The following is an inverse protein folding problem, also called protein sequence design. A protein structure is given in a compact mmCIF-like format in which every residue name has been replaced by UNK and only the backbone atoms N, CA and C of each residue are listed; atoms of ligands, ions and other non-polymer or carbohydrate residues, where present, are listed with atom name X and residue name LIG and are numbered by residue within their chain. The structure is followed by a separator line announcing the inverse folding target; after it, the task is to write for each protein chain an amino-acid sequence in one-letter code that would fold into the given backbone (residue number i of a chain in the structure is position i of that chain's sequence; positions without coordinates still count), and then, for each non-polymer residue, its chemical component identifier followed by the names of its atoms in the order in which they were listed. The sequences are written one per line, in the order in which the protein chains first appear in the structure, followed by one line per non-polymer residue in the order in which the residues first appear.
data_IF_347035572856
#
_entry.id   IF_347035572856
#
_cell.length_a   1.000
_cell.length_b   1.000
_cell.length_c   1.000
_cell.angle_alpha   90.00
_cell.angle_beta   90.00
_cell.angle_gamma   90.00
#
_symmetry.space_group_name_H-M   'P 1'
#
loop_
_entity.id
_entity.type
_entity.pdbx_description
1 polymer ?
#
# COMPACT_ATOMS: atom_id res chain seq x y z
N UNK A 1 6.96 -0.79 -3.70
CA UNK A 1 6.55 -2.17 -2.47
C UNK A 1 8.18 -3.08 -1.87
N UNK A 2 8.10 -4.03 -1.06
CA UNK A 2 9.34 -4.86 -0.57
C UNK A 2 9.59 -5.75 -1.55
N UNK A 3 10.70 -6.34 -1.89
CA UNK A 3 10.93 -7.47 -2.46
C UNK A 3 10.30 -8.33 -1.50
N UNK A 4 9.41 -9.31 -2.07
CA UNK A 4 8.19 -10.67 -1.46
C UNK A 4 9.33 -11.62 -2.18
N UNK A 5 9.66 -12.51 -1.54
CA UNK A 5 10.53 -13.98 -1.79
C UNK A 5 9.37 -14.87 -0.70
N UNK A 6 9.09 -15.99 -1.62
CA UNK A 6 7.75 -17.16 -1.30
C UNK A 6 8.76 -17.93 -1.38
N UNK A 7 9.05 -18.68 -0.37
CA UNK A 7 9.60 -20.25 0.16
C UNK A 7 8.41 -21.31 -0.18
N UNK A 8 8.59 -22.70 -0.83
CA UNK A 8 7.62 -23.26 -1.05
C UNK A 8 7.06 -23.98 -0.12
N UNK A 9 8.17 -24.26 0.68
CA UNK A 9 7.31 -24.42 3.05
C UNK A 9 7.98 -23.64 3.09
N UNK A 10 7.15 -24.25 4.88
CA UNK A 10 8.14 -23.41 5.76
C UNK A 10 9.12 -23.59 5.84
N UNK A 11 9.85 -22.24 6.51
CA UNK A 11 11.70 -21.87 6.68
C UNK A 11 12.06 -22.12 8.14
N UNK A 12 12.33 -23.64 8.65
CA UNK A 12 12.90 -23.77 10.19
C UNK A 12 14.07 -22.92 10.66
N UNK A 13 14.98 -22.70 9.44
CA UNK A 13 16.04 -21.92 9.77
C UNK A 13 15.98 -21.09 8.92
N UNK A 14 15.04 -20.00 9.19
CA UNK A 14 15.28 -18.53 8.72
C UNK A 14 16.74 -18.13 8.72
N UNK A 15 17.08 -17.73 9.40
CA UNK A 15 18.52 -16.87 9.55
C UNK A 15 19.62 -17.80 7.96
N UNK A 16 19.29 -19.00 8.10
CA UNK A 16 20.11 -19.72 6.84
C UNK A 16 19.64 -19.54 5.76
N UNK A 17 18.34 -19.42 5.69
CA UNK A 17 17.49 -18.84 4.30
C UNK A 17 17.84 -17.01 4.05
N UNK A 18 17.86 -16.63 4.78
CA UNK A 18 17.96 -15.32 4.89
C UNK A 18 19.69 -15.11 3.91
N UNK A 19 20.85 -15.92 4.39
CA UNK A 19 21.85 -16.01 3.59
C UNK A 19 22.30 -16.58 2.74
N UNK A 20 21.49 -17.09 2.27
CA UNK A 20 21.02 -17.91 0.83
C UNK A 20 20.36 -16.77 0.30
N UNK A 21 20.09 -15.59 0.61
CA UNK A 21 19.39 -14.62 -0.33
C UNK A 21 20.26 -13.78 -0.51
N UNK A 22 20.93 -12.97 -1.86
CA UNK A 22 21.36 -11.70 -2.25
C UNK A 22 20.41 -11.23 -2.81
N UNK A 23 20.33 -9.64 -2.30
CA UNK A 23 19.80 -8.48 -3.02
C UNK A 23 20.83 -6.98 -3.10
N UNK A 24 20.61 -7.00 -4.25
CA UNK A 24 22.03 -6.41 -5.05
C UNK A 24 21.34 -5.04 -5.51
N UNK A 25 21.73 -4.17 -5.47
CA UNK A 25 21.45 -2.88 -6.10
C UNK A 25 21.71 -1.79 -7.08
N UNK A 26 21.88 -0.73 -8.04
CA UNK A 26 23.15 -0.05 -8.41
C UNK A 26 22.06 1.05 -8.83
N UNK A 27 22.53 2.28 -7.89
CA UNK A 27 23.54 2.24 -6.92
C UNK A 27 23.06 1.26 -5.64
N UNK A 28 24.13 0.86 -4.78
CA UNK A 28 24.12 0.77 -3.77
C UNK A 28 22.72 1.12 -2.77
N UNK A 29 22.14 0.17 -1.96
CA UNK A 29 20.78 0.79 -0.92
C UNK A 29 20.88 -0.17 0.56
N UNK A 30 21.37 0.15 1.23
CA UNK A 30 21.23 -0.44 2.75
C UNK A 30 19.87 -0.92 2.74
N UNK A 31 19.71 -2.27 2.84
CA UNK A 31 18.27 -3.15 3.37
C UNK A 31 18.14 -4.04 4.20
N UNK A 32 17.24 -4.72 4.82
CA UNK A 32 16.82 -5.47 6.04
C UNK A 32 15.58 -6.65 5.34
N UNK A 33 15.85 -7.55 5.69
CA UNK A 33 14.80 -9.00 5.68
C UNK A 33 14.19 -9.19 6.81
N UNK A 34 12.29 -8.97 6.78
CA UNK A 34 11.89 -9.52 7.90
C UNK A 34 10.96 -10.72 7.69
N UNK A 35 10.64 -11.20 8.21
CA UNK A 35 9.68 -12.49 8.08
C UNK A 35 8.07 -12.09 8.63
N UNK A 36 7.27 -11.97 7.25
CA UNK A 36 6.00 -12.02 7.53
C UNK A 36 4.72 -12.88 8.20
N UNK A 37 5.76 -14.46 7.49
CA UNK A 37 4.85 -15.47 8.26
C UNK A 37 6.30 -16.90 7.90
N UNK A 38 5.53 -18.08 7.91
CA UNK A 38 7.00 -18.90 7.95
C UNK A 38 7.50 -19.39 6.74
N UNK A 39 6.94 -19.07 5.60
CA UNK A 39 7.23 -19.05 4.44
C UNK A 39 7.45 -18.03 3.35
N UNK A 40 7.19 -16.68 3.92
CA UNK A 40 7.71 -15.85 3.21
C UNK A 40 8.75 -14.30 3.98
N UNK A 41 9.67 -13.84 3.35
CA UNK A 41 10.26 -13.19 4.16
C UNK A 41 10.52 -12.16 2.67
N UNK A 42 10.28 -10.46 3.16
CA UNK A 42 10.69 -9.49 2.83
C UNK A 42 11.82 -8.58 2.65
N UNK A 43 12.27 -7.96 1.85
CA UNK A 43 13.75 -7.04 1.89
C UNK A 43 12.85 -5.89 1.58
N UNK A 44 13.02 -4.96 2.55
CA UNK A 44 13.14 -3.37 2.17
C UNK A 44 14.08 -3.14 2.57
N UNK A 45 14.70 -1.58 1.59
CA UNK A 45 15.49 -0.57 2.45
C UNK A 45 14.82 0.56 3.30
N UNK A 46 15.50 1.00 4.32
CA UNK A 46 15.41 1.59 5.12
C UNK A 46 14.29 3.03 4.90
N UNK A 47 14.53 3.32 3.52
CA UNK A 47 13.07 4.82 2.87
C UNK A 47 13.00 3.76 1.82
N UNK A 48 11.81 4.83 1.17
CA UNK A 48 11.57 4.34 -0.16
C UNK A 48 12.17 4.02 -1.20
N UNK A 49 12.21 3.28 -2.25
CA UNK A 49 13.15 3.17 -2.88
C UNK A 49 13.54 4.36 -3.58
N UNK A 50 14.88 4.86 -3.86
CA UNK A 50 15.58 5.65 -4.56
C UNK A 50 15.07 5.89 -6.20
N UNK A 51 14.76 6.72 -7.11
CA UNK A 51 14.37 6.34 -8.60
C UNK A 51 15.09 5.86 -9.38
N UNK A 52 15.21 5.52 -10.65
CA UNK A 52 15.98 4.86 -11.77
C UNK A 52 16.92 4.35 -11.35
N UNK A 53 16.93 2.70 -10.38
CA UNK A 53 17.89 1.65 -9.84
C UNK A 53 17.99 0.61 -10.59
N UNK A 54 18.67 0.18 -10.84
CA UNK A 54 18.35 -1.44 -10.93
C UNK A 54 18.71 -2.38 -9.46
N UNK A 55 17.97 -3.01 -9.52
CA UNK A 55 17.68 -4.48 -8.33
C UNK A 55 18.24 -6.01 -8.99
N UNK A 56 19.15 -6.58 -8.23
CA UNK A 56 18.93 -8.11 -8.42
C UNK A 56 18.70 -8.73 -7.50
N UNK A 57 17.96 -9.92 -7.80
CA UNK A 57 17.47 -10.98 -6.56
C UNK A 57 18.05 -12.02 -6.97
N UNK A 58 18.86 -12.64 -5.90
CA UNK A 58 19.01 -14.16 -6.15
C UNK A 58 18.66 -14.89 -5.28
N UNK A 59 17.99 -16.18 -5.22
CA UNK A 59 17.06 -16.74 -3.97
C UNK A 59 16.94 -17.95 -4.36
N UNK A 60 18.43 -19.18 -3.85
CA UNK A 60 18.24 -20.62 -4.52
C UNK A 60 18.00 -20.66 -5.92
N UNK A 61 17.96 -21.26 -6.51
CA UNK A 61 17.81 -21.22 -7.88
C UNK A 61 16.91 -19.98 -8.79
N UNK A 62 16.36 -19.15 -7.99
CA UNK A 62 15.72 -18.21 -8.96
C UNK A 62 16.62 -16.99 -8.52
N UNK A 63 16.60 -16.32 -9.89
CA UNK A 63 17.55 -15.31 -10.24
C UNK A 63 16.32 -14.11 -11.06
N UNK A 64 16.23 -12.90 -10.12
CA UNK A 64 15.49 -11.42 -10.97
C UNK A 64 16.00 -10.61 -10.85
N UNK A 65 15.68 -10.19 -12.24
CA UNK A 65 16.37 -7.60 -12.37
C UNK A 65 15.22 -7.34 -12.55
N UNK A 66 15.50 -5.99 -12.45
CA UNK A 66 14.52 -5.44 -12.09
C UNK A 66 14.73 -3.94 -12.11
N UNK A 67 14.02 -2.85 -12.27
CA UNK A 67 14.59 -1.43 -12.38
C UNK A 67 13.40 -0.42 -11.81
N UNK A 68 13.74 -0.02 -10.72
CA UNK A 68 13.16 0.94 -9.55
C UNK A 68 13.13 2.36 -10.88
N UNK A 69 11.62 2.80 -11.48
CA UNK A 69 11.59 3.50 -12.20
C UNK A 69 11.47 5.29 -11.37
N UNK A 70 10.55 6.12 -11.75
CA UNK A 70 10.46 7.39 -10.76
C UNK A 70 9.97 6.81 -9.68
N UNK A 71 10.26 7.97 -8.76
CA UNK A 71 9.99 7.47 -7.00
C UNK A 71 8.34 8.17 -7.12
N UNK A 72 7.27 7.44 -7.07
CA UNK A 72 5.82 7.83 -6.83
C UNK A 72 5.46 7.57 -5.34
N UNK A 73 5.22 8.95 -5.05
CA UNK A 73 4.63 8.77 -3.70
C UNK A 73 3.64 9.81 -3.49
N UNK A 74 1.89 9.37 -3.36
CA UNK A 74 0.69 10.15 -3.07
C UNK A 74 0.38 10.39 -1.81
N UNK A 75 0.33 11.72 -1.14
CA UNK A 75 0.07 11.86 0.06
C UNK A 75 -1.48 12.09 -0.01
N UNK A 76 -2.02 11.07 1.02
CA UNK A 76 -3.35 11.99 1.24
C UNK A 76 -3.83 12.51 2.95
N UNK A 77 -4.07 13.77 2.57
CA UNK A 77 -4.00 14.41 3.72
C UNK A 77 -5.44 14.64 4.40
N UNK A 78 -5.73 14.55 5.59
CA UNK A 78 -7.10 14.34 6.01
C UNK A 78 -7.25 15.89 6.49
N UNK A 79 -6.34 16.65 6.95
CA UNK A 79 -6.29 17.94 7.41
C UNK A 79 -7.09 18.93 6.56
N UNK A 80 -5.93 18.63 5.42
CA UNK A 80 -6.46 19.45 3.71
C UNK A 80 -7.66 19.04 3.16
N UNK A 81 -7.88 17.91 3.37
CA UNK A 81 -9.11 16.62 2.34
C UNK A 81 -8.59 16.59 0.78
N UNK A 82 -7.42 16.88 1.10
CA UNK A 82 -6.16 16.34 -0.49
C UNK A 82 -5.65 15.13 -0.39
N UNK A 83 -5.81 15.29 -2.22
CA UNK A 83 -4.61 13.86 -2.47
C UNK A 83 -3.45 14.50 -3.18
N UNK A 84 -2.08 14.60 -3.34
CA UNK A 84 -1.25 15.27 -4.07
C UNK A 84 -0.25 13.82 -3.97
N UNK A 85 -0.38 14.36 -5.21
CA UNK A 85 0.75 13.17 -6.18
C UNK A 85 2.01 13.50 -6.59
N UNK A 86 3.20 13.14 -6.06
CA UNK A 86 4.34 13.49 -6.45
C UNK A 86 5.58 12.77 -7.29
N UNK A 87 5.57 12.84 -8.33
CA UNK A 87 7.16 12.38 -8.99
C UNK A 87 8.61 13.10 -8.80
N UNK A 88 9.24 11.84 -8.20
CA UNK A 88 10.93 12.38 -7.90
C UNK A 88 10.66 13.72 -6.94
N UNK A 89 9.83 13.48 -6.00
CA UNK A 89 9.83 14.71 -4.94
C UNK A 89 8.94 16.27 -5.47
N UNK A 90 8.59 16.16 -7.04
CA UNK A 90 7.58 17.39 -7.14
C UNK A 90 6.39 16.72 -7.21
N UNK A 91 5.57 17.93 -6.97
CA UNK A 91 4.11 17.86 -6.98
C UNK A 91 3.61 18.05 -8.66
N UNK A 92 3.06 17.03 -9.08
CA UNK A 92 2.53 16.85 -10.62
C UNK A 92 0.84 17.19 -10.28
N UNK A 93 0.34 16.29 -9.50
CA UNK A 93 -1.62 16.80 -9.15
C UNK A 93 -1.59 16.42 -8.04
N UNK A 94 -2.52 17.80 -7.44
CA UNK A 94 -3.89 17.63 -6.27
C UNK A 94 -4.95 17.44 -6.56
N UNK A 95 -5.31 16.76 -5.89
CA UNK A 95 -7.19 16.51 -6.17
C UNK A 95 -8.00 16.53 -4.73
N UNK A 96 -9.16 16.85 -4.21
CA UNK A 96 -10.21 16.81 -3.59
C UNK A 96 -10.24 15.85 -3.18
N UNK A 97 -10.27 14.86 -1.82
CA UNK A 97 -10.91 13.61 -1.40
C UNK A 97 -11.45 13.77 -0.33
N UNK A 98 -12.77 12.94 -0.11
CA UNK A 98 -13.58 12.37 1.28
C UNK A 98 -13.16 11.31 1.59
N UNK A 99 -12.47 10.75 2.70
CA UNK A 99 -11.63 9.75 3.11
C UNK A 99 -12.94 9.06 3.99
N UNK A 100 -12.22 7.88 4.95
CA UNK A 100 -13.64 7.42 6.02
C UNK A 100 -14.00 8.51 7.08
N UNK A 101 -15.57 8.37 7.30
CA UNK A 101 -15.85 9.01 8.44
C UNK A 101 -15.27 8.74 9.57
N UNK A 102 -15.33 9.31 10.82
CA UNK A 102 -15.02 9.39 11.80
C UNK A 102 -15.61 7.65 12.50
N UNK A 103 -17.14 6.95 11.92
CA UNK A 103 -17.29 6.03 12.48
C UNK A 103 -16.65 4.79 12.08
N UNK A 104 -15.95 5.21 10.78
CA UNK A 104 -15.18 4.04 9.73
C UNK A 104 -14.13 4.75 9.35
N UNK A 105 -12.95 5.33 9.90
CA UNK A 105 -11.72 5.90 9.21
C UNK A 105 -11.24 5.22 8.32
N UNK A 106 -10.28 5.99 7.57
CA UNK A 106 -9.28 5.69 6.92
C UNK A 106 -7.99 5.95 8.13
N UNK A 107 -7.47 4.45 8.13
CA UNK A 107 -5.98 4.26 9.38
C UNK A 107 -4.69 4.90 8.46
N UNK A 108 -4.19 5.64 9.44
CA UNK A 108 -3.06 6.37 8.39
C UNK A 108 -2.28 5.69 8.12
N UNK A 109 -1.39 6.11 8.02
CA UNK A 109 0.56 5.56 7.81
C UNK A 109 0.23 4.88 5.90
N UNK A 110 1.20 4.29 5.40
CA UNK A 110 1.91 4.27 4.67
C UNK A 110 1.51 2.75 3.93
N UNK A 111 0.57 3.14 2.81
CA UNK A 111 -0.06 2.07 1.83
C UNK A 111 0.63 1.87 0.60
N UNK A 112 0.92 0.71 0.21
CA UNK A 112 0.92 -0.04 -1.29
C UNK A 112 0.29 -0.30 -1.91
N UNK A 113 -0.06 0.39 -3.29
CA UNK A 113 -1.35 0.09 -4.11
C UNK A 113 -0.94 -1.11 -4.81
N UNK A 114 -1.82 -2.23 -4.48
CA UNK A 114 -2.15 -3.75 -4.97
C UNK A 114 -2.40 -3.33 -6.20
N UNK A 115 -3.72 -4.26 -6.70
CA UNK A 115 -4.78 -4.48 -7.49
C UNK A 115 -5.98 -3.35 -8.35
N UNK A 116 -5.32 -3.48 -9.87
CA UNK A 116 -6.55 -1.93 -10.30
C UNK A 116 -7.30 -2.98 -10.99
N UNK A 117 -8.73 -2.33 -10.49
CA UNK A 117 -9.86 -2.36 -11.35
C UNK A 117 -10.79 -1.42 -11.92
N UNK A 118 -10.58 -1.66 -13.32
CA UNK A 118 -11.32 -0.69 -14.06
C UNK A 118 -13.34 -0.46 -13.72
N UNK A 119 -13.59 -1.54 -12.98
CA UNK A 119 -14.97 -1.48 -12.62
C UNK A 119 -14.82 -2.59 -11.55
N UNK A 120 -15.47 -2.54 -10.45
CA UNK A 120 -15.29 -3.21 -8.96
C UNK A 120 -16.76 -3.20 -8.60
N UNK A 121 -16.95 -4.22 -8.24
CA UNK A 121 -18.20 -4.18 -7.39
C UNK A 121 -17.82 -4.50 -5.89
N UNK A 122 -18.34 -3.38 -5.04
CA UNK A 122 -17.57 -3.23 -3.53
C UNK A 122 -19.02 -3.49 -2.58
N UNK A 123 -18.45 -4.57 -2.07
CA UNK A 123 -19.62 -4.94 -1.10
C UNK A 123 -19.40 -5.54 0.21
N UNK A 124 -20.02 -4.74 1.30
CA UNK A 124 -19.40 -4.91 3.21
C UNK A 124 -19.77 -6.09 3.55
N UNK A 125 -20.09 -7.55 2.59
CA UNK A 125 -20.79 -8.59 3.21
C UNK A 125 -19.33 -9.32 3.25
N UNK A 126 -18.14 -8.91 2.39
CA UNK A 126 -17.01 -9.72 2.04
C UNK A 126 -16.11 -9.67 3.32
N UNK A 127 -16.17 -8.47 4.11
CA UNK A 127 -15.50 -7.88 5.56
C UNK A 127 -16.67 -8.37 7.01
N UNK A 128 -17.80 -9.02 6.69
CA UNK A 128 -18.67 -9.06 8.01
C UNK A 128 -19.66 -8.63 7.72
N UNK A 129 -20.01 -7.09 7.36
CA UNK A 129 -21.14 -5.92 7.42
C UNK A 129 -22.19 -7.06 6.01
N UNK A 130 -23.65 -7.33 6.50
CA UNK A 130 -24.34 -7.74 5.62
C UNK A 130 -24.71 -6.28 5.04
N UNK A 131 -24.37 -6.89 3.67
CA UNK A 131 -25.02 -5.25 2.46
C UNK A 131 -26.37 -4.59 2.84
N UNK A 132 -27.31 -5.43 3.49
CA UNK A 132 -28.61 -5.04 3.74
C UNK A 132 -28.47 -4.51 5.15
N UNK A 133 -27.85 -4.06 5.86
CA UNK A 133 -27.63 -3.63 7.21
C UNK A 133 -27.51 -2.55 7.34
N UNK A 134 -27.25 -1.10 8.36
CA UNK A 134 -27.71 -0.23 8.07
C UNK A 134 -26.52 1.00 7.75
N UNK A 135 -25.55 -0.13 7.25
CA UNK A 135 -23.94 0.12 7.15
C UNK A 135 -22.90 -0.93 6.07
N UNK A 136 -24.55 -1.29 6.06
CA UNK A 136 -24.15 -2.70 4.79
C UNK A 136 -24.07 -1.48 3.52
N UNK A 137 -23.46 -2.02 2.33
CA UNK A 137 -23.59 -1.50 1.04
C UNK A 137 -23.04 -2.24 -0.18
N UNK A 138 -23.55 -2.41 -1.03
CA UNK A 138 -23.25 -3.07 -1.90
C UNK A 138 -23.04 -2.12 -3.47
N UNK A 139 -22.53 -2.09 -4.03
CA UNK A 139 -22.19 -0.81 -5.25
C UNK A 139 -21.01 -1.45 -6.12
N UNK A 140 -21.16 -0.73 -7.58
CA UNK A 140 -19.95 -0.69 -8.20
C UNK A 140 -19.52 0.72 -9.15
N UNK A 141 -18.56 0.63 -8.27
CA UNK A 141 -17.59 1.25 -8.83
C UNK A 141 -16.45 1.83 -9.37
N UNK A 142 -16.06 3.10 -10.15
CA UNK A 142 -15.16 2.36 -11.73
C UNK A 142 -13.83 3.10 -11.03
N UNK A 143 -12.69 2.83 -11.64
CA UNK A 143 -10.98 2.79 -11.63
C UNK A 143 -11.13 2.79 -10.31
N UNK A 144 -10.75 1.80 -9.92
CA UNK A 144 -10.83 1.05 -8.51
C UNK A 144 -9.59 0.82 -8.18
N UNK A 145 -8.72 1.31 -7.35
CA UNK A 145 -7.18 1.29 -7.30
C UNK A 145 -6.77 0.60 -5.40
N UNK A 146 -6.52 -0.43 -5.59
CA UNK A 146 -6.45 -0.74 -4.42
C UNK A 146 -5.44 -0.62 -3.54
N UNK A 147 -5.42 -0.30 -2.06
CA UNK A 147 -4.64 0.07 -1.17
C UNK A 147 -3.93 -0.88 0.27
N UNK A 148 -5.27 -1.80 0.40
CA UNK A 148 -5.13 -2.62 1.53
C UNK A 148 -5.48 -4.00 1.04
N UNK A 149 -5.16 -5.24 1.39
CA UNK A 149 -6.01 -6.29 1.39
C UNK A 149 -7.23 -6.25 2.55
N UNK A 150 -7.56 -5.08 3.31
CA UNK A 150 -8.51 -5.00 4.33
C UNK A 150 -9.84 -4.56 3.51
N UNK A 151 -9.72 -3.89 1.92
CA UNK A 151 -10.38 -3.19 1.15
C UNK A 151 -10.60 -1.98 1.48
N UNK A 152 -9.43 -1.30 1.59
CA UNK A 152 -9.19 0.79 1.24
C UNK A 152 -8.73 0.13 -0.60
N UNK A 153 -9.20 1.67 -1.01
CA UNK A 153 -9.32 1.71 -2.46
C UNK A 153 -9.24 3.06 -2.86
N UNK A 154 -8.59 3.38 -3.62
CA UNK A 154 -8.95 5.18 -3.63
C UNK A 154 -10.12 4.57 -5.61
N UNK A 155 -10.87 5.49 -5.50
CA UNK A 155 -12.14 5.23 -6.68
C UNK A 155 -13.10 5.68 -7.10
N UNK A 156 -13.68 6.38 -8.13
CA UNK A 156 -14.36 7.25 -8.37
C UNK A 156 -15.89 6.80 -7.57
N UNK A 157 -16.27 8.20 -7.33
CA UNK A 157 -17.58 8.55 -6.61
C UNK A 157 -18.15 9.50 -6.63
N UNK A 158 -19.37 9.75 -7.73
CA UNK A 158 -19.76 11.11 -8.05
C UNK A 158 -20.57 11.09 -7.37
N UNK A 159 -21.26 10.41 -6.35
CA UNK A 159 -22.31 10.36 -5.62
C UNK A 159 -21.80 11.48 -4.47
N UNK A 160 -20.21 11.87 -4.10
CA UNK A 160 -20.00 12.17 -3.15
C UNK A 160 -18.82 13.40 -3.35
N UNK A 161 -19.12 14.08 -4.72
CA UNK A 161 -18.37 14.88 -5.00
C UNK A 161 -18.54 16.53 -4.38
N UNK A 162 -19.40 16.40 -3.88
CA UNK A 162 -19.88 17.54 -2.81
C UNK A 162 -19.18 17.54 -1.43
N UNK A 163 -18.70 16.30 -0.76
CA UNK A 163 -18.10 16.53 -0.02
C UNK A 163 -16.48 16.13 -0.07
N UNK A 164 -16.20 15.78 -1.42
CA UNK A 164 -14.58 15.99 -1.62
C UNK A 164 -13.80 17.14 -1.47
N UNK A 165 -12.74 17.63 -0.61
CA UNK A 165 -12.23 18.46 -0.45
C UNK A 165 -12.65 19.46 0.75
N UNK A 166 -14.00 18.83 1.85
CA UNK A 166 -14.46 19.49 2.64
C UNK A 166 -15.00 18.25 3.46
N UNK A 167 -15.29 17.08 3.57
CA UNK A 167 -16.08 16.00 4.48
C UNK A 167 -15.67 14.77 4.21
N UNK A 168 -15.50 13.62 5.31
CA UNK A 168 -15.36 12.78 5.08
C UNK A 168 -16.53 11.82 5.32
N UNK A 169 -16.97 10.81 4.23
CA UNK A 169 -18.11 10.36 3.77
C UNK A 169 -18.17 9.08 3.60
N UNK A 170 -16.64 8.56 3.45
CA UNK A 170 -16.77 6.93 3.06
C UNK A 170 -17.23 5.76 3.75
N UNK A 171 -16.75 4.86 3.95
CA UNK A 171 -16.61 3.80 5.24
C UNK A 171 -15.24 3.27 4.76
N UNK A 172 -14.13 4.21 4.79
CA UNK A 172 -12.37 4.08 4.72
C UNK A 172 -11.95 4.03 2.94
N UNK A 173 -12.46 4.28 2.30
CA UNK A 173 -11.96 4.60 0.89
C UNK A 173 -11.77 5.71 1.03
N UNK A 174 -10.80 6.55 -0.25
CA UNK A 174 -10.69 8.03 -0.39
C UNK A 174 -11.41 8.44 -1.97
N UNK A 175 -12.73 8.82 -1.94
CA UNK A 175 -13.41 8.81 -2.55
C UNK A 175 -12.84 10.37 -3.90
N UNK A 176 -12.56 10.23 -4.82
CA UNK A 176 -12.46 11.30 -5.55
C UNK A 176 -13.52 11.68 -6.69
N UNK A 177 -13.55 12.54 -7.55
CA UNK A 177 -14.53 12.50 -9.23
C UNK A 177 -14.32 11.36 -9.99
N UNK A 178 -14.98 11.08 -10.82
CA UNK A 178 -14.80 10.41 -11.77
C UNK A 178 -13.43 10.26 -12.37
N UNK A 179 -13.34 12.03 -12.85
CA UNK A 179 -11.63 12.18 -13.71
C UNK A 179 -10.66 11.94 -12.71
N UNK A 180 -10.77 12.15 -11.59
CA UNK A 180 -9.58 11.86 -10.75
C UNK A 180 -9.12 11.03 -10.22
N UNK A 181 -10.38 9.77 -10.58
CA UNK A 181 -9.59 8.37 -10.16
C UNK A 181 -9.66 7.99 -11.64
N UNK A 182 -9.99 8.00 -12.20
CA UNK A 182 -9.54 7.82 -13.88
C UNK A 182 -7.80 8.30 -14.13
N UNK A 183 -7.22 9.61 -13.73
CA UNK A 183 -6.38 9.69 -13.66
C UNK A 183 -5.30 9.16 -12.61
N UNK A 184 -5.71 8.61 -11.30
CA UNK A 184 -5.16 8.09 -10.57
C UNK A 184 -4.73 6.66 -11.04
N UNK A 185 -5.91 6.01 -11.46
CA UNK A 185 -5.95 4.83 -12.11
C UNK A 185 -4.58 5.14 -13.30
N UNK A 186 -4.48 5.71 -14.29
CA UNK A 186 -3.82 6.53 -14.82
C UNK A 186 -2.18 6.04 -14.95
N UNK A 187 -2.27 6.97 -13.89
CA UNK A 187 -0.34 7.27 -13.72
C UNK A 187 -0.12 6.79 -12.30
N UNK A 188 -0.97 5.70 -11.32
CA UNK A 188 -0.30 4.52 -10.67
C UNK A 188 0.28 3.39 -11.28
N UNK A 189 0.76 2.69 -10.49
CA UNK A 189 1.07 1.13 -10.79
C UNK A 189 1.21 0.44 -9.51
N UNK A 190 1.08 -0.99 -9.38
CA UNK A 190 1.40 -1.86 -8.45
C UNK A 190 2.73 -1.36 -7.50
N UNK A 191 2.73 -1.36 -6.78
CA UNK A 191 3.89 -1.01 -5.76
C UNK A 191 4.23 0.74 -5.27
N UNK A 192 3.61 1.17 -6.23
CA UNK A 192 3.62 2.96 -6.07
C UNK A 192 3.02 2.80 -4.20
N UNK A 193 3.21 3.94 -3.52
CA UNK A 193 3.26 4.69 -2.34
C UNK A 193 1.74 5.49 -1.80
N UNK A 194 1.31 5.42 -0.81
CA UNK A 194 -0.06 6.16 -0.77
C UNK A 194 0.66 6.45 0.96
N UNK A 195 1.10 7.88 0.93
CA UNK A 195 0.93 7.95 2.57
C UNK A 195 -0.79 8.73 3.01
N UNK A 196 -1.07 8.01 3.94
CA UNK A 196 -2.91 8.88 4.88
C UNK A 196 -1.93 9.49 5.83
N UNK A 197 -2.37 10.56 6.02
CA UNK A 197 -2.24 11.39 7.43
C UNK A 197 -3.26 12.12 7.91
N UNK A 198 -3.33 12.46 8.99
CA UNK A 198 -3.92 13.34 9.48
C UNK A 198 -5.44 12.99 9.86
N UNK A 199 -5.90 11.40 9.90
CA UNK A 199 -6.98 10.73 9.92
C UNK A 199 -7.54 10.72 11.35
N UNK A 200 -8.76 10.23 12.18
CA UNK A 200 -9.09 9.73 13.18
C UNK A 200 -8.72 8.24 13.42
N UNK A 201 -8.19 8.01 12.65
CA UNK A 201 -7.69 5.98 12.47
C UNK A 201 -6.67 5.82 13.21
N UNK A 202 -6.81 4.54 13.11
CA UNK A 202 -5.22 3.92 13.35
C UNK A 202 -4.30 4.37 12.88
N UNK A 203 -2.74 3.29 13.08
CA UNK A 203 -2.03 3.11 12.06
C UNK A 203 -2.38 1.89 11.26
N UNK A 204 -2.20 1.94 10.18
CA UNK A 204 -2.54 0.78 9.25
C UNK A 204 -1.31 -0.27 9.54
N UNK A 205 -1.72 -1.64 10.32
CA UNK A 205 -0.45 -2.74 10.27
C UNK A 205 0.00 -3.20 9.38
N UNK A 206 1.83 -3.29 9.66
CA UNK A 206 2.37 -3.51 9.03
C UNK A 206 2.52 -4.79 8.14
N UNK A 207 1.84 -6.10 8.61
CA UNK A 207 1.66 -7.19 8.12
C UNK A 207 0.30 -7.53 7.66
N UNK A 208 -0.37 -6.86 7.21
CA UNK A 208 -1.60 -6.31 6.55
C UNK A 208 -1.94 -6.73 5.72
N UNK A 209 -0.34 -6.81 4.67
CA UNK A 209 -0.19 -7.61 3.46
C UNK A 209 0.44 -6.22 2.75
N UNK A 210 0.18 -5.43 2.64
CA UNK A 210 0.62 -4.12 1.88
C UNK A 210 0.74 -2.77 2.74
N UNK A 211 0.99 -3.00 3.91
CA UNK A 211 1.24 -2.59 4.79
C UNK A 211 2.54 -1.90 5.59
N UNK A 212 3.62 -2.93 4.92
CA UNK A 212 5.34 -3.26 5.56
C UNK A 212 6.08 -1.94 5.85
N UNK A 213 5.93 -0.87 5.19
CA UNK A 213 6.73 0.63 5.65
C UNK A 213 5.91 0.84 7.08
N UNK A 214 4.55 0.56 7.46
CA UNK A 214 4.74 1.03 8.79
C UNK A 214 4.99 0.08 9.90
N UNK A 215 5.97 -0.78 9.72
CA UNK A 215 6.54 -1.60 10.73
C UNK A 215 8.01 -0.57 10.91
N UNK A 216 8.42 0.11 12.16
CA UNK A 216 9.24 0.29 12.26
C UNK A 216 10.42 0.18 11.87
N UNK A 217 11.51 0.87 11.21
CA UNK A 217 12.96 0.45 10.43
C UNK A 217 13.69 0.56 11.54
N UNK A 218 13.70 0.54 12.37
CA UNK A 218 14.60 -0.29 13.93
C UNK A 218 14.13 -1.89 14.07
N UNK A 219 12.86 -2.09 14.42
CA UNK A 219 11.93 -3.60 13.71
C UNK A 219 12.17 -4.27 12.80
N UNK A 220 12.35 -3.82 11.52
CA UNK A 220 12.35 -4.08 10.59
C UNK A 220 14.14 -4.53 10.58
N UNK A 221 14.65 -4.06 10.45
CA UNK A 221 16.11 -4.17 10.47
C UNK A 221 17.19 -4.75 11.55
N UNK A 222 16.23 -5.04 12.87
CA UNK A 222 16.52 -6.09 13.94
C UNK A 222 16.10 -7.34 13.58
N UNK A 223 15.30 -7.65 12.60
CA UNK A 223 14.60 -8.84 11.97
C UNK A 223 13.94 -10.01 12.83
N UNK A 224 13.36 -11.04 12.50
CA UNK A 224 12.76 -11.88 13.42
C UNK A 224 13.50 -13.09 12.64
N UNK A 225 14.37 -13.22 12.09
CA UNK A 225 15.23 -14.58 11.75
C UNK A 225 15.07 -15.71 13.03
N UNK A 226 15.31 -14.90 14.24
CA UNK A 226 15.99 -15.77 15.26
C UNK A 226 14.86 -16.13 16.15
N UNK A 227 13.71 -15.37 15.54
CA UNK A 227 12.77 -15.17 17.03
C UNK A 227 11.37 -16.35 17.29
N UNK A 228 11.11 -17.08 18.59
CA UNK A 228 10.18 -18.31 18.65
C UNK A 228 9.26 -17.83 18.50
N UNK A 229 8.42 -19.06 17.89
CA UNK A 229 6.78 -18.79 17.22
C UNK A 229 6.01 -18.71 18.74
#
# INVERSE_FOLDING_TARGET
QPIIIRCNEAVGDRATAERAIRVTTDPPVDGSFYWINDSQVHWKPAQFWPANISVTVDAGDSHSTFNIGDALVTVADDNTKQVTFQVNGETVMTMPTSMGKDSTPTDNGVYIIGDRYQRLIMDSSTYGVPSNSPNGYRLEVDWATQMSYSGVYVHSAPWSVGSQGSANVSHGCLNVSPANAQWFFDNTKRGDIVDVQGTVGSVLSGTEGLGDWNIPWAVWKAGNATQAR
#
